data_IF_845130386322
#
_entry.id   IF_845130386322
#
_cell.length_a   1.000
_cell.length_b   1.000
_cell.length_c   1.000
_cell.angle_alpha   90.00
_cell.angle_beta   90.00
_cell.angle_gamma   90.00
#
_symmetry.space_group_name_H-M   'P 1'
#
loop_
_entity.id
_entity.type
_entity.pdbx_description
1 polymer ?
#
# COMPACT_ATOMS: atom_id res chain seq x y z
N UNK A 1 25.56 -2.44 6.25
CA UNK A 1 26.76 -2.83 6.05
C UNK A 1 27.55 -2.14 4.68
N UNK A 2 26.72 -2.04 3.67
CA UNK A 2 27.44 -0.90 2.56
C UNK A 2 27.66 0.61 2.71
N UNK A 3 26.65 1.14 3.23
CA UNK A 3 26.56 2.39 3.43
C UNK A 3 27.32 3.18 4.57
N UNK A 4 27.64 3.86 5.03
CA UNK A 4 28.43 5.18 6.14
C UNK A 4 27.18 4.82 7.13
N UNK A 5 27.82 5.16 8.47
CA UNK A 5 26.01 4.97 9.46
C UNK A 5 25.45 6.72 8.77
N UNK A 6 26.33 8.08 8.38
CA UNK A 6 25.21 9.12 7.92
C UNK A 6 23.80 8.79 7.06
N UNK A 7 24.45 8.13 5.72
CA UNK A 7 23.90 7.45 5.02
C UNK A 7 22.64 7.04 5.23
N UNK A 8 23.20 5.61 6.49
CA UNK A 8 22.40 4.78 6.74
C UNK A 8 20.92 5.42 7.65
N UNK A 9 21.59 6.02 8.53
CA UNK A 9 20.59 7.35 9.53
C UNK A 9 19.59 8.09 8.27
N UNK A 10 20.09 8.71 7.06
CA UNK A 10 18.84 9.35 6.34
C UNK A 10 17.82 8.07 5.55
N UNK A 11 18.50 7.21 5.04
CA UNK A 11 17.51 5.69 4.76
C UNK A 11 16.60 5.41 5.59
N UNK A 12 17.29 5.13 6.63
CA UNK A 12 16.02 4.70 8.12
C UNK A 12 15.25 5.41 8.26
N UNK A 13 15.63 7.20 8.01
CA UNK A 13 14.43 8.42 8.46
C UNK A 13 13.83 8.54 7.42
N UNK A 14 13.65 8.23 6.23
CA UNK A 14 13.25 8.49 5.16
C UNK A 14 11.90 6.73 4.92
N UNK A 15 12.59 5.64 5.38
CA UNK A 15 12.18 4.69 4.95
C UNK A 15 11.20 4.69 6.37
N UNK A 16 11.37 5.50 7.25
CA UNK A 16 10.43 5.20 8.60
C UNK A 16 9.36 6.74 8.37
N UNK A 17 9.62 7.66 7.33
CA UNK A 17 8.45 8.63 7.02
C UNK A 17 7.43 7.80 6.27
N UNK A 18 8.05 7.32 5.50
CA UNK A 18 7.00 6.88 4.67
C UNK A 18 6.24 5.65 5.14
N UNK A 19 6.71 4.62 6.16
CA UNK A 19 5.83 3.86 6.96
C UNK A 19 4.98 4.62 7.55
N UNK A 20 5.14 6.13 8.16
CA UNK A 20 3.92 6.74 9.06
C UNK A 20 3.29 7.18 8.48
N UNK A 21 3.77 7.46 6.71
CA UNK A 21 2.40 8.05 5.88
C UNK A 21 1.59 7.26 5.46
N UNK A 22 2.47 6.01 5.23
CA UNK A 22 1.28 4.85 5.02
C UNK A 22 -0.13 4.87 6.02
N UNK A 23 0.69 4.45 7.29
CA UNK A 23 -0.42 4.32 8.66
C UNK A 23 -1.20 5.38 8.56
N UNK A 24 -0.79 6.79 8.37
CA UNK A 24 -1.46 8.49 8.18
C UNK A 24 -2.68 7.51 6.88
N UNK A 25 -2.24 6.92 5.71
CA UNK A 25 -3.26 6.54 4.75
C UNK A 25 -4.79 5.70 5.37
N UNK A 26 -3.90 5.06 6.21
CA UNK A 26 -4.59 3.75 7.00
C UNK A 26 -5.90 4.35 8.14
N UNK A 27 -5.22 5.04 8.55
CA UNK A 27 -5.70 6.07 10.28
C UNK A 27 -7.32 6.65 9.20
N UNK A 28 -6.62 7.91 8.27
CA UNK A 28 -7.60 8.56 7.38
C UNK A 28 -8.61 7.36 6.77
N UNK A 29 -8.43 6.40 6.12
CA UNK A 29 -9.38 4.99 5.51
C UNK A 29 -10.35 4.48 6.68
N UNK A 30 -9.87 3.99 7.82
CA UNK A 30 -10.68 3.24 8.97
C UNK A 30 -11.31 4.22 9.35
N UNK A 31 -11.09 5.84 9.76
CA UNK A 31 -11.81 7.05 10.39
C UNK A 31 -13.15 6.84 9.50
N UNK A 32 -13.22 6.89 7.88
CA UNK A 32 -13.47 7.64 6.92
C UNK A 32 -14.91 5.90 7.43
N UNK A 33 -14.20 5.22 7.38
CA UNK A 33 -15.34 4.00 6.98
C UNK A 33 -16.06 3.80 8.69
N UNK A 34 -15.47 4.36 9.68
CA UNK A 34 -15.85 4.58 11.21
C UNK A 34 -17.21 5.38 10.64
N UNK A 35 -17.07 6.58 10.13
CA UNK A 35 -17.84 7.54 9.83
C UNK A 35 -18.91 7.43 8.88
N UNK A 36 -18.79 6.48 8.08
CA UNK A 36 -19.65 6.04 6.85
C UNK A 36 -20.36 4.93 7.66
N UNK A 37 -20.39 3.92 8.84
CA UNK A 37 -21.17 3.11 8.69
C UNK A 37 -21.60 3.44 10.23
N UNK A 38 -21.24 3.81 11.17
CA UNK A 38 -21.63 4.45 12.29
C UNK A 38 -21.95 5.87 13.02
N UNK A 39 -21.82 6.46 11.83
CA UNK A 39 -21.80 7.90 11.98
C UNK A 39 -20.92 8.96 12.78
N UNK A 40 -19.76 7.97 13.11
CA UNK A 40 -18.91 8.90 14.46
C UNK A 40 -18.04 9.51 13.45
N UNK A 41 -18.18 10.86 14.30
CA UNK A 41 -17.60 12.14 13.60
C UNK A 41 -15.57 11.42 13.35
N UNK A 42 -15.29 12.11 12.49
CA UNK A 42 -14.09 11.77 11.37
C UNK A 42 -12.90 12.43 12.67
N UNK A 43 -12.75 13.30 13.41
CA UNK A 43 -12.54 13.33 14.49
C UNK A 43 -11.95 12.09 15.61
N UNK A 44 -13.41 11.95 15.83
CA UNK A 44 -13.41 10.71 16.93
C UNK A 44 -13.40 9.19 16.40
N UNK A 45 -13.30 9.39 15.16
CA UNK A 45 -12.91 7.66 14.02
C UNK A 45 -11.29 7.63 14.37
N UNK A 46 -10.61 8.79 13.93
CA UNK A 46 -9.20 8.45 14.19
C UNK A 46 -8.79 8.73 15.24
N UNK A 47 -9.32 8.81 16.77
CA UNK A 47 -8.88 8.66 17.80
C UNK A 47 -8.80 7.91 18.14
N UNK A 48 -10.60 6.51 17.83
CA UNK A 48 -10.43 5.56 18.14
C UNK A 48 -9.60 4.60 16.93
N UNK A 49 -9.05 4.82 16.13
CA UNK A 49 -8.12 4.06 15.44
C UNK A 49 -7.07 4.07 16.07
N UNK A 50 -7.01 4.52 17.47
CA UNK A 50 -5.36 4.58 18.11
C UNK A 50 -5.79 3.17 19.07
N UNK A 51 -6.81 2.26 19.62
CA UNK A 51 -7.50 1.34 19.80
C UNK A 51 -6.99 0.37 19.27
N UNK A 52 -6.51 0.17 17.97
CA UNK A 52 -6.05 -0.96 17.01
C UNK A 52 -5.13 -1.52 17.27
N UNK A 53 -4.47 -0.60 18.30
CA UNK A 53 -2.77 -1.27 18.86
C UNK A 53 -3.28 -2.39 20.14
N UNK A 54 -4.23 -2.10 20.63
CA UNK A 54 -4.44 -2.80 21.69
C UNK A 54 -4.91 -4.04 21.04
N UNK A 55 -5.47 -3.90 20.13
CA UNK A 55 -6.62 -5.31 19.07
C UNK A 55 -4.88 -5.75 18.72
N UNK A 56 -4.28 -5.46 18.11
CA UNK A 56 -2.65 -6.07 17.59
C UNK A 56 -2.49 -6.09 18.71
N UNK A 57 -1.85 -5.83 20.11
CA UNK A 57 -1.38 -6.42 21.02
C UNK A 57 -1.28 -7.35 21.29
N UNK A 58 -3.14 -7.73 21.26
CA UNK A 58 -3.53 -9.28 21.53
C UNK A 58 -3.77 -10.02 20.94
N UNK A 59 -3.38 -9.77 20.05
CA UNK A 59 -3.34 -10.93 18.37
C UNK A 59 -2.35 -11.35 18.13
N UNK A 60 -0.79 -10.32 18.86
CA UNK A 60 0.22 -11.19 18.92
C UNK A 60 0.95 -12.06 19.93
N UNK A 61 -0.03 -12.14 21.01
CA UNK A 61 -0.08 -12.89 21.95
C UNK A 61 -0.61 -14.84 21.55
N UNK A 62 -1.34 -14.28 20.03
CA UNK A 62 -1.84 -15.71 20.24
C UNK A 62 -0.83 -16.37 18.99
N UNK A 63 0.21 -15.81 18.27
CA UNK A 63 1.14 -16.71 17.41
C UNK A 63 0.83 -16.21 16.30
N UNK A 64 2.21 -16.13 15.51
CA UNK A 64 1.90 -16.06 13.92
C UNK A 64 1.18 -16.69 12.85
N UNK A 65 0.40 -17.61 13.44
CA UNK A 65 -0.46 -18.35 12.27
C UNK A 65 -1.12 -18.19 12.31
N UNK A 66 -2.15 -17.33 13.21
CA UNK A 66 -3.09 -16.81 13.72
C UNK A 66 -3.34 -15.66 12.87
N UNK A 67 -2.26 -14.30 12.87
CA UNK A 67 -1.63 -13.38 12.51
C UNK A 67 -1.98 -13.71 10.78
N UNK A 68 -1.06 -14.90 10.54
CA UNK A 68 -1.42 -15.20 8.75
C UNK A 68 -2.70 -15.22 8.44
N UNK A 69 -3.70 -16.35 9.33
CA UNK A 69 -5.05 -16.93 9.13
C UNK A 69 -5.66 -15.28 9.04
N UNK A 70 -5.70 -14.20 9.89
CA UNK A 70 -6.35 -12.99 10.03
C UNK A 70 -6.53 -12.34 8.67
N UNK A 71 -4.70 -12.10 8.37
CA UNK A 71 -4.29 -11.28 6.92
C UNK A 71 -4.91 -12.14 5.61
N UNK A 72 -5.16 -13.43 5.68
CA UNK A 72 -5.89 -13.75 4.74
C UNK A 72 -7.26 -13.73 4.21
N UNK A 73 -8.05 -13.91 6.15
CA UNK A 73 -9.18 -13.39 5.97
C UNK A 73 -9.78 -11.84 5.72
N UNK A 74 -8.91 -10.65 6.11
CA UNK A 74 -8.70 -9.37 5.41
C UNK A 74 -8.98 -9.31 3.80
N UNK A 75 -8.22 -10.06 3.58
CA UNK A 75 -7.36 -10.28 2.00
C UNK A 75 -8.87 -10.96 1.14
N UNK A 76 -9.12 -12.24 1.68
CA UNK A 76 -10.26 -12.70 1.15
C UNK A 76 -11.99 -11.68 1.19
N UNK A 77 -11.86 -11.47 2.78
CA UNK A 77 -13.06 -9.91 2.51
C UNK A 77 -13.04 -8.88 1.59
N UNK A 78 -11.82 -8.77 1.62
CA UNK A 78 -12.02 -7.41 0.28
C UNK A 78 -12.34 -7.36 -0.93
N UNK A 79 -11.72 -8.68 -1.27
CA UNK A 79 -11.73 -9.17 -2.45
C UNK A 79 -12.84 -9.85 -2.82
N UNK A 80 -13.88 -10.62 -2.04
CA UNK A 80 -15.58 -11.07 -2.32
C UNK A 80 -16.27 -9.23 -1.96
N UNK A 81 -15.96 -8.58 -1.47
CA UNK A 81 -16.55 -7.28 -1.30
C UNK A 81 -16.80 -6.62 -2.58
N UNK A 82 -15.27 -6.46 -3.59
CA UNK A 82 -14.81 -5.84 -4.50
C UNK A 82 -15.66 -6.69 -5.72
N UNK A 83 -15.07 -7.90 -5.57
CA UNK A 83 -16.02 -8.83 -6.67
C UNK A 83 -17.29 -8.81 -6.84
N UNK A 84 -17.84 -8.64 -5.88
CA UNK A 84 -19.57 -8.38 -5.85
C UNK A 84 -19.72 -7.05 -6.82
N UNK A 85 -19.09 -6.10 -5.89
CA UNK A 85 -19.34 -4.89 -6.45
C UNK A 85 -18.77 -5.10 -8.41
N UNK A 86 -18.09 -5.52 -8.99
CA UNK A 86 -17.68 -5.68 -10.50
C UNK A 86 -18.98 -6.28 -10.76
N UNK A 87 -19.41 -7.77 -10.35
CA UNK A 87 -20.70 -8.31 -10.50
C UNK A 87 -22.16 -7.22 -10.85
N UNK A 88 -22.27 -6.78 -9.45
CA UNK A 88 -23.45 -5.74 -9.22
C UNK A 88 -23.10 -4.14 -10.62
N UNK A 89 -22.02 -3.89 -11.01
CA UNK A 89 -21.76 -2.41 -11.87
C UNK A 89 -21.67 -2.97 -13.34
N UNK A 90 -21.86 -4.38 -13.50
CA UNK A 90 -22.25 -5.23 -14.83
C UNK A 90 -21.32 -3.97 -16.13
N UNK A 91 -20.19 -4.46 -16.31
CA UNK A 91 -19.15 -3.70 -16.86
C UNK A 91 -19.44 -4.33 -18.27
N UNK A 92 -18.23 -3.47 -19.51
CA UNK A 92 -18.54 -4.20 -20.20
C UNK A 92 -17.50 -4.89 -20.50
N UNK A 93 -17.62 -5.90 -20.52
CA UNK A 93 -16.02 -6.95 -20.70
C UNK A 93 -15.19 -7.26 -22.16
N UNK A 94 -16.33 -6.55 -22.99
CA UNK A 94 -15.31 -6.37 -24.78
C UNK A 94 -14.29 -4.82 -24.14
N UNK A 95 -14.90 -3.90 -23.40
CA UNK A 95 -14.04 -2.82 -23.13
C UNK A 95 -12.77 -2.80 -21.99
N UNK A 96 -13.25 -3.91 -21.23
CA UNK A 96 -12.40 -4.12 -20.03
C UNK A 96 -11.05 -5.38 -20.67
N UNK A 97 -11.60 -6.35 -21.34
CA UNK A 97 -10.67 -7.03 -22.01
C UNK A 97 -9.76 -6.33 -23.08
N UNK A 98 -10.40 -4.94 -23.83
CA UNK A 98 -9.49 -4.06 -24.50
C UNK A 98 -8.29 -3.33 -23.90
N UNK A 99 -8.84 -3.10 -23.09
CA UNK A 99 -8.15 -1.91 -22.24
C UNK A 99 -7.11 -2.38 -21.12
N UNK A 100 -7.05 -3.95 -21.14
CA UNK A 100 -6.25 -4.77 -20.30
C UNK A 100 -4.49 -4.95 -21.15
N UNK A 101 -5.22 -4.99 -22.50
CA UNK A 101 -3.94 -5.62 -23.33
C UNK A 101 -3.36 -4.47 -24.33
N UNK A 102 -4.25 -3.26 -23.99
CA UNK A 102 -3.81 -1.99 -24.88
C UNK A 102 -3.87 -0.74 -23.80
N UNK A 103 -2.29 -0.63 -23.28
CA UNK A 103 -2.04 0.62 -22.97
C UNK A 103 -2.36 2.36 -23.85
N UNK A 104 -3.26 2.55 -23.24
CA UNK A 104 -3.63 3.95 -24.21
C UNK A 104 -2.29 5.17 -23.93
N UNK A 105 -1.88 5.85 -25.30
CA UNK A 105 -1.23 6.82 -24.91
C UNK A 105 -1.71 8.17 -24.25
N UNK A 106 -2.82 8.19 -24.16
CA UNK A 106 -3.51 9.45 -23.53
C UNK A 106 -2.54 9.66 -21.72
N UNK A 107 -2.68 8.51 -21.18
CA UNK A 107 -1.64 8.45 -19.74
C UNK A 107 -0.56 9.01 -20.16
N UNK A 108 0.18 9.34 -21.08
CA UNK A 108 1.27 10.71 -21.27
C UNK A 108 1.04 11.79 -21.61
N UNK A 109 0.26 12.06 -21.87
CA UNK A 109 -0.25 13.18 -22.36
C UNK A 109 -1.10 14.23 -21.52
N UNK A 110 -2.03 13.56 -21.41
CA UNK A 110 -2.89 14.14 -20.04
C UNK A 110 -2.45 14.26 -18.44
N UNK A 111 -1.80 15.46 -17.99
CA UNK A 111 -1.26 15.31 -16.88
C UNK A 111 -1.56 14.98 -15.17
N UNK A 112 -3.34 14.74 -15.85
CA UNK A 112 -3.91 14.56 -14.47
C UNK A 112 -4.02 12.75 -14.38
N UNK A 113 -4.01 12.51 -15.94
CA UNK A 113 -4.05 10.55 -15.87
C UNK A 113 -2.83 10.36 -15.02
N UNK A 114 -1.60 11.14 -15.58
CA UNK A 114 -0.13 10.77 -15.12
C UNK A 114 0.26 10.86 -13.70
N UNK A 115 -0.67 11.77 -13.30
CA UNK A 115 -0.35 12.35 -11.52
C UNK A 115 -1.58 10.97 -10.80
N UNK A 116 -2.36 10.41 -11.31
CA UNK A 116 -3.72 9.21 -10.74
C UNK A 116 -2.39 8.09 -11.16
N UNK A 117 -2.00 8.00 -12.51
CA UNK A 117 -1.14 6.45 -12.57
C UNK A 117 -0.25 6.21 -11.60
N UNK A 118 0.99 7.64 -12.06
CA UNK A 118 2.36 7.38 -10.62
C UNK A 118 1.53 7.15 -9.18
N UNK A 119 0.58 7.72 -9.15
CA UNK A 119 -0.06 7.03 -7.27
C UNK A 119 -0.52 6.45 -6.91
N UNK A 120 -1.07 5.35 -8.28
CA UNK A 120 -1.54 3.78 -8.42
C UNK A 120 0.30 3.16 -8.70
N UNK A 121 0.84 3.31 -9.05
CA UNK A 121 2.34 2.83 -8.55
C UNK A 121 2.77 2.86 -7.42
N UNK A 122 2.76 4.27 -7.06
CA UNK A 122 3.23 4.32 -5.56
C UNK A 122 2.66 3.65 -4.54
N UNK A 123 1.19 3.57 -4.73
CA UNK A 123 0.16 2.79 -3.82
C UNK A 123 0.24 1.26 -3.89
N UNK A 124 1.07 0.43 -5.32
CA UNK A 124 1.16 -1.14 -5.38
C UNK A 124 2.58 -1.22 -4.90
N UNK A 125 3.33 -0.80 -5.71
CA UNK A 125 4.46 -0.92 -4.63
C UNK A 125 5.48 -0.16 -3.73
N UNK A 126 4.96 -0.64 -2.83
CA UNK A 126 5.09 -0.23 -1.32
C UNK A 126 6.82 -0.57 -0.69
N UNK A 127 7.39 0.40 -0.30
CA UNK A 127 8.79 0.57 -0.20
C UNK A 127 9.20 -0.03 0.89
N UNK A 128 8.08 -0.30 2.03
CA UNK A 128 8.45 -0.62 3.38
C UNK A 128 7.77 -2.43 2.98
N UNK A 129 7.31 -2.95 1.87
CA UNK A 129 7.04 -4.64 1.55
C UNK A 129 8.42 -5.00 1.46
N UNK A 130 9.27 -4.03 0.58
CA UNK A 130 10.79 -4.91 -0.40
C UNK A 130 11.52 -4.71 1.21
N UNK A 131 11.44 -4.38 2.42
CA UNK A 131 12.35 -4.68 3.52
C UNK A 131 11.62 -5.92 3.97
N UNK A 132 10.09 -6.03 4.42
CA UNK A 132 9.53 -6.96 4.37
C UNK A 132 9.93 -8.33 4.12
N UNK A 133 9.58 -8.37 2.92
CA UNK A 133 9.06 -9.28 2.22
C UNK A 133 10.68 -10.06 2.38
N UNK A 134 11.48 -9.36 2.51
CA UNK A 134 12.98 -9.49 2.22
C UNK A 134 13.62 -10.31 3.61
N UNK A 135 12.92 -9.82 4.51
CA UNK A 135 13.14 -10.39 6.04
C UNK A 135 12.31 -11.81 6.47
N UNK A 136 10.79 -11.52 6.01
CA UNK A 136 10.03 -12.91 5.99
C UNK A 136 10.50 -14.10 5.49
N UNK A 137 11.07 -13.70 4.25
CA UNK A 137 11.68 -14.89 3.37
C UNK A 137 12.76 -15.74 4.04
N UNK A 138 13.04 -14.89 5.28
CA UNK A 138 14.24 -15.34 5.93
C UNK A 138 13.71 -16.69 7.32
N UNK A 139 12.37 -16.28 7.53
CA UNK A 139 12.03 -17.07 8.75
C UNK A 139 11.43 -18.53 8.73
N UNK A 140 11.53 -18.88 6.99
CA UNK A 140 11.21 -19.80 6.44
C UNK A 140 11.99 -20.64 7.00
N UNK A 141 11.48 -22.59 6.77
CA UNK A 141 12.50 -23.63 7.16
C UNK A 141 12.99 -23.65 5.79
N UNK A 142 14.36 -23.80 5.74
CA UNK A 142 14.71 -24.13 4.47
C UNK A 142 15.97 -24.70 4.49
N UNK A 143 17.14 -25.41 3.91
CA UNK A 143 18.14 -26.01 4.13
C UNK A 143 19.47 -24.52 3.27
N UNK A 144 20.42 -24.48 4.36
CA UNK A 144 21.16 -23.02 3.46
C UNK A 144 22.20 -23.81 2.81
N UNK A 145 21.46 -24.27 1.83
CA UNK A 145 22.39 -25.21 0.72
C UNK A 145 22.10 -24.53 -0.09
N UNK A 146 23.21 -24.23 -0.99
CA UNK A 146 22.51 -23.88 -2.65
C UNK A 146 21.10 -24.13 -3.19
N UNK A 147 20.86 -25.30 -2.99
CA UNK A 147 19.31 -26.26 -3.39
C UNK A 147 18.82 -26.00 -2.63
N UNK A 148 18.75 -25.61 -1.65
CA UNK A 148 17.61 -25.22 -0.38
C UNK A 148 17.07 -23.81 -0.49
N UNK A 149 18.32 -23.38 -0.79
CA UNK A 149 17.83 -21.66 -1.27
C UNK A 149 17.50 -21.12 -2.68
N UNK A 150 18.07 -21.98 -3.70
CA UNK A 150 16.82 -22.07 -5.06
C UNK A 150 15.38 -22.18 -4.89
N UNK A 151 14.91 -23.23 -4.33
CA UNK A 151 13.60 -24.35 -3.38
C UNK A 151 13.00 -22.69 -2.82
N UNK A 152 13.59 -22.21 -2.11
CA UNK A 152 13.07 -20.75 -0.92
C UNK A 152 12.63 -20.28 -1.79
N UNK A 153 13.38 -19.40 -3.08
CA UNK A 153 13.44 -18.44 -3.64
C UNK A 153 11.68 -19.12 -4.78
N UNK A 154 12.03 -20.16 -5.29
CA UNK A 154 10.86 -21.02 -5.61
C UNK A 154 9.49 -20.10 -5.45
N UNK A 155 9.61 -20.69 -4.01
CA UNK A 155 7.97 -21.05 -3.47
C UNK A 155 8.11 -19.52 -3.27
N UNK A 156 8.79 -18.63 -2.80
CA UNK A 156 8.74 -17.37 -2.44
C UNK A 156 8.10 -16.18 -3.70
N UNK A 157 9.07 -17.11 -4.37
CA UNK A 157 8.08 -15.96 -6.10
C UNK A 157 6.91 -16.61 -6.10
N UNK A 158 6.49 -17.91 -5.84
CA UNK A 158 5.11 -17.95 -6.24
C UNK A 158 4.45 -17.89 -5.01
N UNK A 159 4.69 -17.74 -4.31
CA UNK A 159 4.03 -16.91 -3.26
C UNK A 159 3.56 -15.18 -3.36
N UNK A 160 4.79 -14.68 -3.50
CA UNK A 160 4.39 -13.38 -3.71
C UNK A 160 3.85 -12.98 -4.79
N UNK A 161 4.19 -13.74 -6.43
CA UNK A 161 3.33 -13.83 -7.63
C UNK A 161 1.78 -13.64 -7.39
N UNK A 162 1.82 -14.98 -6.74
CA UNK A 162 -0.11 -15.17 -6.29
C UNK A 162 -0.50 -14.33 -5.64
N UNK A 163 0.10 -13.83 -4.29
CA UNK A 163 -0.73 -12.53 -3.53
C UNK A 163 -0.31 -11.26 -4.73
N UNK A 164 0.34 -10.97 -4.96
CA UNK A 164 0.47 -9.49 -6.45
C UNK A 164 -0.53 -9.65 -7.20
N UNK A 165 -0.87 -10.87 -7.80
CA UNK A 165 -1.74 -11.09 -8.55
C UNK A 165 -3.20 -10.82 -8.20
N UNK A 166 -3.62 -11.17 -7.22
CA UNK A 166 -4.78 -11.02 -6.35
C UNK A 166 -4.64 -9.43 -5.72
N UNK A 167 -3.90 -8.85 -5.08
CA UNK A 167 -4.04 -7.40 -5.16
C UNK A 167 -3.87 -6.43 -6.55
N UNK A 168 -3.42 -6.88 -7.53
CA UNK A 168 -4.16 -6.22 -8.63
C UNK A 168 -4.97 -6.54 -9.37
N UNK A 169 -6.17 -7.58 -8.98
CA UNK A 169 -7.64 -8.03 -9.43
C UNK A 169 -8.88 -7.13 -8.41
N UNK A 170 -7.89 -6.59 -7.53
CA UNK A 170 -8.70 -5.71 -6.24
C UNK A 170 -8.66 -4.65 -6.73
N UNK A 171 -7.27 -4.05 -7.01
CA UNK A 171 -7.14 -2.61 -7.49
C UNK A 171 -7.78 -2.23 -8.71
N UNK A 172 -7.48 -3.50 -9.81
CA UNK A 172 -8.54 -3.19 -10.89
C UNK A 172 -9.87 -3.25 -10.48
N UNK A 173 -10.98 -3.96 -9.88
CA UNK A 173 -12.12 -4.15 -9.09
C UNK A 173 -12.28 -2.46 -8.82
N UNK A 174 -11.72 -1.72 -7.89
CA UNK A 174 -11.78 -0.16 -7.35
C UNK A 174 -12.02 0.33 -8.80
N UNK A 175 -11.25 0.11 -9.94
CA UNK A 175 -10.95 1.10 -10.79
C UNK A 175 -12.26 0.84 -11.86
N UNK A 176 -12.41 -0.41 -12.35
CA UNK A 176 -13.67 -1.00 -13.11
C UNK A 176 -14.68 -0.10 -12.64
N UNK A 177 -14.96 -0.35 -11.04
CA UNK A 177 -16.60 -0.27 -10.49
C UNK A 177 -16.83 1.46 -9.89
N UNK A 178 -15.70 1.93 -9.78
CA UNK A 178 -15.70 3.36 -10.30
C UNK A 178 -16.30 4.10 -11.69
N UNK A 179 -15.12 3.22 -12.45
CA UNK A 179 -15.75 4.10 -14.07
C UNK A 179 -17.02 3.29 -14.71
N UNK A 180 -17.35 2.10 -14.27
CA UNK A 180 -19.25 1.60 -14.42
C UNK A 180 -20.15 2.01 -13.66
N UNK A 181 -19.84 2.67 -12.59
CA UNK A 181 -20.95 3.04 -11.60
C UNK A 181 -20.94 4.51 -11.49
N UNK A 182 -19.83 5.09 -11.63
CA UNK A 182 -20.00 6.89 -11.77
C UNK A 182 -19.51 7.22 -13.17
N UNK A 183 -18.16 7.20 -13.93
CA UNK A 183 -18.20 7.58 -15.20
C UNK A 183 -19.25 7.92 -16.18
N UNK A 184 -19.55 6.73 -16.19
CA UNK A 184 -20.74 6.40 -17.13
C UNK A 184 -21.89 6.98 -16.79
N UNK A 185 -22.54 7.20 -15.69
CA UNK A 185 -23.54 8.34 -15.04
C UNK A 185 -23.29 9.38 -15.01
N UNK A 186 -22.16 9.86 -15.07
CA UNK A 186 -21.80 11.27 -15.75
C UNK A 186 -21.44 11.95 -14.45
N UNK A 187 -21.21 11.16 -13.32
CA UNK A 187 -20.41 11.88 -12.12
C UNK A 187 -18.75 11.89 -12.55
N UNK A 188 -18.33 12.59 -13.11
CA UNK A 188 -16.81 12.89 -13.02
C UNK A 188 -16.23 13.75 -12.24
N UNK A 189 -17.15 13.78 -10.76
CA UNK A 189 -16.43 14.93 -9.97
C UNK A 189 -16.19 13.77 -8.69
N UNK A 190 -16.35 12.82 -8.72
CA UNK A 190 -16.49 12.32 -7.86
C UNK A 190 -14.56 12.14 -7.39
N UNK A 191 -14.42 12.86 -6.12
CA UNK A 191 -12.95 13.06 -5.52
C UNK A 191 -12.43 12.56 -4.03
N UNK A 192 -13.51 11.96 -3.56
CA UNK A 192 -13.57 11.60 -2.31
C UNK A 192 -14.48 10.26 -1.79
N UNK A 193 -13.65 9.42 -0.92
CA UNK A 193 -14.43 7.88 -0.16
C UNK A 193 -15.70 8.46 -0.01
N UNK A 194 -16.03 9.24 -0.07
CA UNK A 194 -17.40 9.50 1.01
C UNK A 194 -18.37 9.67 -0.27
N UNK A 195 -17.80 10.57 -1.21
CA UNK A 195 -19.35 10.71 -2.45
C UNK A 195 -19.17 8.90 -3.08
N UNK A 196 -18.44 8.00 -3.28
CA UNK A 196 -18.20 6.94 -3.71
C UNK A 196 -19.28 5.95 -2.84
N UNK A 197 -19.25 6.16 -1.35
CA UNK A 197 -20.33 5.32 -0.42
C UNK A 197 -21.45 5.83 -0.72
N UNK A 198 -21.91 6.93 -1.20
CA UNK A 198 -23.21 7.69 -0.79
C UNK A 198 -24.09 7.39 -2.59
N UNK A 199 -23.24 7.25 -3.45
CA UNK A 199 -23.66 6.89 -4.76
C UNK A 199 -23.15 5.60 -5.11
N UNK A 200 -22.75 4.22 -4.03
CA UNK A 200 -22.62 3.04 -4.86
C UNK A 200 -24.05 2.68 -4.99
N UNK A 201 -24.93 2.26 -3.55
CA UNK A 201 -26.02 1.73 -3.56
C UNK A 201 -27.34 2.73 -4.40
N UNK A 202 -27.19 4.00 -4.67
CA UNK A 202 -28.63 4.19 -5.43
C UNK A 202 -28.07 3.82 -6.78
N UNK A 203 -26.80 3.59 -7.54
CA UNK A 203 -26.24 3.68 -9.13
C UNK A 203 -25.88 2.36 -9.21
N UNK A 204 -26.02 1.33 -8.03
CA UNK A 204 -25.51 -0.06 -8.60
C UNK A 204 -27.09 -0.94 -8.19
N UNK A 205 -28.28 -0.05 -7.61
CA UNK A 205 -29.44 -0.28 -7.30
C UNK A 205 -29.78 -1.63 -6.16
N UNK A 206 -28.41 -1.95 -5.50
CA UNK A 206 -28.33 -3.57 -4.72
C UNK A 206 -28.35 -2.28 -3.05
N UNK A 207 -29.24 -2.90 -2.60
CA UNK A 207 -29.31 -2.76 -0.92
C UNK A 207 -27.66 -2.95 -0.31
N UNK A 208 -27.32 -2.14 0.30
CA UNK A 208 -26.03 -2.63 1.00
C UNK A 208 -24.57 -2.74 0.29
N UNK A 209 -24.52 -2.30 -0.78
CA UNK A 209 -23.33 -2.09 -1.96
C UNK A 209 -22.61 -0.91 -0.90
N UNK A 210 -22.83 0.05 -0.44
CA UNK A 210 -21.97 1.53 0.54
C UNK A 210 -21.87 0.87 1.59
N UNK A 211 -22.19 -0.47 2.27
CA UNK A 211 -21.78 -0.61 3.79
C UNK A 211 -20.74 -2.22 3.24
N UNK A 212 -20.96 -3.16 2.19
CA UNK A 212 -19.73 -3.82 1.65
C UNK A 212 -18.59 -3.05 1.32
N UNK A 213 -18.61 -1.91 0.56
CA UNK A 213 -17.96 -1.20 0.23
C UNK A 213 -16.90 -0.28 1.38
N UNK A 214 -17.51 0.49 2.74
CA UNK A 214 -17.41 0.65 3.99
C UNK A 214 -16.39 -0.45 5.17
N UNK A 215 -17.01 -1.91 4.48
CA UNK A 215 -16.79 -3.14 5.52
C UNK A 215 -15.68 -3.44 4.84
N UNK A 216 -15.02 -3.26 3.38
CA UNK A 216 -14.07 -3.15 2.83
C UNK A 216 -12.83 -2.29 3.04
N UNK A 217 -12.80 -1.13 2.89
CA UNK A 217 -12.54 -0.06 3.69
C UNK A 217 -11.63 -0.41 4.91
N UNK A 218 -12.78 -0.84 5.64
CA UNK A 218 -11.99 -1.09 7.35
C UNK A 218 -11.28 -1.97 7.50
N UNK A 219 -11.53 -3.42 6.73
CA UNK A 219 -10.79 -4.60 6.52
C UNK A 219 -9.36 -4.30 6.21
N UNK A 220 -9.65 -3.39 4.84
CA UNK A 220 -7.97 -3.34 4.17
C UNK A 220 -7.18 -2.47 5.08
N UNK A 221 -7.40 -1.52 6.18
CA UNK A 221 -6.82 -0.62 6.88
C UNK A 221 -6.39 -1.61 7.80
N UNK A 222 -7.06 -2.40 8.49
CA UNK A 222 -6.58 -3.54 9.44
C UNK A 222 -5.15 -4.11 9.28
N UNK A 223 -5.02 -4.78 7.54
CA UNK A 223 -3.84 -5.46 7.50
C UNK A 223 -3.03 -4.59 7.10
N UNK A 224 -2.99 -3.35 6.88
CA UNK A 224 -1.87 -2.80 6.04
C UNK A 224 -1.00 -2.57 7.36
N UNK A 225 -1.76 -2.39 8.70
CA UNK A 225 -1.12 -2.04 10.04
C UNK A 225 -0.57 -3.08 10.41
N UNK A 226 -0.13 -3.88 10.42
CA UNK A 226 0.17 -5.44 10.54
C UNK A 226 1.44 -5.63 10.19
N UNK A 227 1.32 -5.39 8.42
CA UNK A 227 2.51 -5.56 7.59
C UNK A 227 3.85 -3.94 7.97
N UNK A 228 2.83 -2.67 8.40
CA UNK A 228 3.64 -1.57 8.61
C UNK A 228 4.86 -1.47 9.99
N UNK A 229 3.88 -2.23 11.42
CA UNK A 229 4.40 -2.51 12.11
C UNK A 229 5.85 -3.61 12.02
N UNK A 230 5.40 -4.98 11.35
CA UNK A 230 6.87 -5.78 10.69
C UNK A 230 7.79 -5.13 10.04
N UNK A 231 7.28 -4.29 8.70
CA UNK A 231 8.09 -3.65 8.03
C UNK A 231 9.15 -2.69 8.67
N UNK A 232 8.80 -1.98 9.54
CA UNK A 232 9.53 -1.12 10.74
C UNK A 232 10.33 -1.59 11.60
N UNK A 233 9.92 -2.74 12.09
CA UNK A 233 10.85 -3.22 12.96
C UNK A 233 12.42 -3.84 12.49
N UNK A 234 12.09 -4.70 10.90
CA UNK A 234 13.20 -5.12 10.15
C UNK A 234 14.07 -3.46 9.87
N UNK A 235 13.81 -2.19 9.21
CA UNK A 235 13.68 -1.15 8.88
C UNK A 235 14.67 -0.98 9.63
N UNK A 236 14.46 -0.53 11.42
CA UNK A 236 15.12 0.35 12.48
C UNK A 236 16.34 -0.94 13.33
N UNK A 237 15.60 -2.30 13.22
CA UNK A 237 16.72 -3.21 13.50
C UNK A 237 18.11 -3.12 12.02
N UNK A 238 17.79 -3.19 10.83
CA UNK A 238 18.75 -2.77 9.62
C UNK A 238 19.38 -2.13 9.61
N UNK A 239 19.01 -1.02 9.79
CA UNK A 239 19.41 0.30 9.04
C UNK A 239 19.89 0.42 10.22
N UNK A 240 19.78 0.82 12.12
CA UNK A 240 20.22 1.35 12.63
C UNK A 240 20.57 0.28 14.36
N UNK A 241 20.41 -0.58 14.32
CA UNK A 241 20.40 -2.08 15.07
C UNK A 241 19.98 -1.29 16.42
N UNK A 242 18.75 -0.90 16.44
CA UNK A 242 17.89 -0.44 17.62
C UNK A 242 16.51 -1.94 17.58
N UNK A 243 16.94 -2.36 18.81
CA UNK A 243 15.90 -3.12 19.20
C UNK A 243 14.41 -2.59 20.01
N UNK A 244 13.61 -2.71 19.34
CA UNK A 244 12.42 -2.23 20.46
C UNK A 244 11.33 -3.18 20.14
N UNK A 245 10.44 -3.14 21.21
CA UNK A 245 9.53 -4.28 21.57
C UNK A 245 8.17 -3.96 20.20
N UNK A 246 7.60 -4.77 19.85
CA UNK A 246 6.86 -4.40 18.84
C UNK A 246 5.81 -3.20 19.25
N UNK A 247 5.05 -3.67 20.27
CA UNK A 247 4.16 -2.51 20.74
C UNK A 247 4.72 -1.00 21.14
N UNK A 248 5.80 -0.53 21.54
CA UNK A 248 6.21 0.54 22.09
C UNK A 248 6.53 1.26 20.29
N UNK A 249 7.52 0.43 19.43
CA UNK A 249 7.27 0.88 18.06
C UNK A 249 6.06 1.08 17.48
N UNK A 250 4.72 0.37 17.35
CA UNK A 250 3.22 0.40 17.32
C UNK A 250 2.76 1.46 17.84
N UNK A 251 2.77 1.71 18.69
CA UNK A 251 2.67 3.30 19.24
C UNK A 251 3.33 4.71 18.68
N UNK A 252 4.43 4.31 18.97
CA UNK A 252 5.24 5.75 18.33
C UNK A 252 4.88 5.94 16.65
N UNK A 253 4.95 4.80 15.96
CA UNK A 253 4.45 4.75 14.52
C UNK A 253 3.26 5.09 14.24
N UNK A 254 2.02 4.87 14.97
CA UNK A 254 0.56 5.16 14.81
C UNK A 254 0.54 6.73 15.61
N UNK A 255 1.46 7.17 16.93
CA UNK A 255 1.16 8.25 17.13
C UNK A 255 1.83 9.60 15.97
N UNK A 256 2.68 8.95 15.40
CA UNK A 256 3.22 9.75 14.29
C UNK A 256 2.55 10.35 12.90
N UNK A 257 1.62 9.00 12.63
CA UNK A 257 0.41 9.40 11.86
C UNK A 257 -0.68 9.89 12.47
N UNK A 258 -1.13 9.88 13.83
CA UNK A 258 -2.47 10.13 14.41
C UNK A 258 -1.96 11.69 14.64
N UNK A 259 -1.21 11.61 15.39
CA UNK A 259 -1.22 13.60 15.74
C UNK A 259 -1.68 14.22 14.43
N UNK A 260 -0.75 14.38 13.29
CA UNK A 260 -1.15 15.24 12.18
C UNK A 260 -2.57 15.42 11.67
N UNK A 261 -3.13 13.55 11.49
CA UNK A 261 -4.47 13.69 11.09
C UNK A 261 -5.39 14.17 12.09
N UNK A 262 -4.95 14.05 13.42
CA UNK A 262 -6.50 14.93 14.32
C UNK A 262 -5.83 16.13 14.00
N UNK A 263 -5.03 16.64 14.21
CA UNK A 263 -4.58 18.48 14.07
C UNK A 263 -4.99 19.13 12.67
N UNK A 264 -5.12 18.43 11.36
CA UNK A 264 -5.87 19.09 10.00
C UNK A 264 -6.95 18.73 10.32
N UNK A 265 -7.89 17.70 10.90
CA UNK A 265 -8.92 16.67 10.78
C UNK A 265 -9.69 18.12 11.32
N UNK A 266 -9.12 18.59 12.68
CA UNK A 266 -9.93 19.65 13.71
C UNK A 266 -9.94 20.80 12.95
N UNK A 267 -8.90 21.29 12.20
CA UNK A 267 -8.35 22.44 11.67
C UNK A 267 -9.06 23.02 10.27
N UNK A 268 -8.99 21.64 9.40
CA UNK A 268 -9.49 22.19 7.89
C UNK A 268 -10.02 21.12 7.50
N UNK A 269 -11.15 20.20 8.74
CA UNK A 269 -12.42 19.34 8.03
C UNK A 269 -11.44 18.04 7.20
N UNK A 270 -12.69 17.61 6.11
CA UNK A 270 -12.44 16.26 5.31
C UNK A 270 -11.40 16.98 4.31
N UNK A 271 -11.49 18.02 3.81
CA UNK A 271 -10.66 18.61 2.92
C UNK A 271 -9.64 18.84 3.15
N UNK A 272 -9.24 18.76 4.15
CA UNK A 272 -7.97 19.02 4.86
C UNK A 272 -7.27 17.20 4.63
N UNK A 273 -8.39 16.66 5.21
CA UNK A 273 -8.06 15.12 5.78
C UNK A 273 -7.61 14.40 3.97
N UNK A 274 -8.51 14.99 3.07
CA UNK A 274 -8.27 14.18 1.47
C UNK A 274 -6.80 14.40 1.09
N UNK A 275 -6.87 15.97 1.14
CA UNK A 275 -5.17 16.67 0.95
C UNK A 275 -4.24 15.46 2.18
N UNK A 276 -4.14 15.47 3.22
CA UNK A 276 -3.52 14.68 3.61
C UNK A 276 -2.80 12.92 3.60
N UNK A 277 -4.31 12.50 2.65
CA UNK A 277 -3.71 11.22 1.96
C UNK A 277 -3.79 11.57 0.57
N UNK A 278 -3.39 12.22 0.04
CA UNK A 278 -2.55 12.44 -1.43
C UNK A 278 -1.06 12.96 -0.71
N UNK A 279 -0.88 13.43 0.49
CA UNK A 279 0.17 13.92 0.77
C UNK A 279 1.05 12.07 0.81
N UNK A 280 0.19 11.57 1.87
CA UNK A 280 0.68 10.29 2.29
C UNK A 280 1.47 9.32 0.77
N UNK A 281 0.35 9.43 0.27
CA UNK A 281 1.01 9.16 -1.41
C UNK A 281 2.52 9.37 -2.12
N UNK A 282 2.38 10.44 -2.19
CA UNK A 282 3.39 11.08 -2.95
C UNK A 282 4.67 11.18 -1.55
N UNK A 283 4.60 10.91 -0.57
CA UNK A 283 6.11 10.41 0.44
C UNK A 283 6.03 9.33 -0.14
N UNK A 284 5.15 7.73 0.29
CA UNK A 284 5.71 6.82 -0.60
C UNK A 284 6.00 6.46 -1.63
N UNK A 285 5.41 7.52 -2.59
CA UNK A 285 5.93 7.16 -3.87
C UNK A 285 8.13 8.13 -4.07
N UNK A 286 7.72 8.93 -3.30
CA UNK A 286 9.33 9.17 -3.29
C UNK A 286 10.19 8.21 -2.41
N UNK A 287 10.02 7.37 -1.47
CA UNK A 287 10.69 6.60 -0.66
C UNK A 287 10.65 5.59 -1.61
N UNK A 288 9.53 5.17 -2.79
CA UNK A 288 10.41 3.96 -3.70
C UNK A 288 11.75 4.13 -4.01
N UNK A 289 12.20 5.28 -4.52
CA UNK A 289 13.49 5.17 -5.38
C UNK A 289 14.50 5.51 -4.70
N UNK A 290 14.58 5.59 -2.98
CA UNK A 290 15.31 4.99 -2.13
C UNK A 290 15.67 3.45 -1.44
N UNK A 291 14.64 3.39 -1.94
CA UNK A 291 14.15 1.37 -1.80
C UNK A 291 14.93 0.28 -3.31
N UNK A 292 14.12 0.96 -4.04
CA UNK A 292 14.44 0.50 -5.31
C UNK A 292 16.24 0.32 -5.59
N UNK A 293 16.61 1.46 -5.77
CA UNK A 293 18.20 1.61 -6.17
C UNK A 293 19.14 0.61 -5.27
N UNK A 294 19.49 0.79 -3.80
CA UNK A 294 19.82 -0.04 -3.41
C UNK A 294 19.56 -1.69 -3.71
N UNK A 295 18.31 -1.91 -3.74
CA UNK A 295 18.06 -3.52 -3.83
C UNK A 295 18.71 -3.88 -5.55
N UNK A 296 18.44 -2.97 -6.62
CA UNK A 296 18.78 -3.57 -7.51
C UNK A 296 20.16 -3.33 -7.78
N UNK A 297 21.43 -2.72 -7.13
CA UNK A 297 22.57 -2.34 -6.94
C UNK A 297 23.04 -4.02 -6.14
N UNK A 298 22.20 -4.34 -5.36
CA UNK A 298 23.16 -5.42 -4.05
C UNK A 298 22.48 -6.68 -4.66
N UNK A 299 21.40 -7.00 -5.46
CA UNK A 299 20.51 -7.75 -6.33
C UNK A 299 21.72 -8.24 -7.71
N UNK A 300 22.30 -7.39 -7.65
CA UNK A 300 23.18 -6.92 -9.28
C UNK A 300 24.61 -7.26 -8.54
N UNK A 301 25.28 -7.83 -7.43
CA UNK A 301 26.46 -7.74 -7.24
C UNK A 301 26.94 -9.31 -6.93
N UNK A 302 27.97 -9.45 -8.07
CA UNK A 302 27.96 -10.71 -8.11
C UNK A 302 28.80 -11.37 -6.56
N UNK A 303 29.52 -10.37 -5.43
CA UNK A 303 30.49 -10.61 -4.40
C UNK A 303 29.45 -10.80 -3.03
N UNK A 304 27.99 -10.29 -3.23
CA UNK A 304 27.16 -10.26 -2.32
C UNK A 304 26.19 -11.38 -2.80
N UNK A 305 25.57 -11.71 -3.79
CA UNK A 305 24.75 -12.59 -4.33
C UNK A 305 25.10 -13.98 -4.76
N UNK A 306 26.59 -14.00 -5.55
CA UNK A 306 27.61 -15.65 -5.72
C UNK A 306 26.74 -15.92 -6.99
N UNK A 307 26.10 -17.11 -6.71
CA UNK A 307 25.43 -17.87 -7.57
C UNK A 307 24.12 -17.28 -8.18
N UNK A 308 23.51 -16.98 -7.04
CA UNK A 308 22.13 -15.92 -7.23
C UNK A 308 22.01 -14.67 -7.64
N UNK A 309 23.08 -14.35 -8.35
CA UNK A 309 22.92 -13.02 -9.06
C UNK A 309 22.16 -12.66 -10.03
N UNK A 310 21.47 -11.37 -10.24
CA UNK A 310 20.62 -11.40 -11.26
C UNK A 310 21.26 -11.76 -12.98
N UNK A 311 20.44 -12.48 -13.57
CA UNK A 311 20.62 -12.71 -14.85
C UNK A 311 20.69 -11.04 -15.80
N UNK A 312 21.58 -10.92 -16.62
CA UNK A 312 21.81 -9.82 -17.25
C UNK A 312 20.40 -9.47 -17.97
N UNK A 313 19.39 -10.10 -18.30
CA UNK A 313 18.22 -9.25 -18.83
C UNK A 313 17.50 -9.07 -17.75
N UNK A 314 17.07 -9.80 -16.18
CA UNK A 314 16.64 -9.04 -14.94
C UNK A 314 17.32 -7.93 -14.59
N UNK A 315 18.88 -8.02 -14.78
CA UNK A 315 19.41 -6.68 -14.02
C UNK A 315 19.27 -5.62 -15.36
N UNK A 316 19.11 -5.55 -16.74
CA UNK A 316 18.59 -4.08 -17.26
C UNK A 316 17.25 -3.67 -17.24
N UNK A 317 16.37 -5.09 -16.76
CA UNK A 317 15.16 -4.52 -16.83
C UNK A 317 14.82 -3.88 -15.24
N UNK A 318 15.55 -4.49 -14.35
CA UNK A 318 15.75 -3.75 -13.07
C UNK A 318 15.91 -2.43 -12.97
N UNK A 319 16.91 -1.79 -13.86
CA UNK A 319 17.47 -0.71 -13.87
C UNK A 319 16.54 0.31 -14.11
N UNK A 320 16.17 0.06 -15.46
CA UNK A 320 15.09 0.36 -16.47
C UNK A 320 14.16 0.86 -15.46
N UNK A 321 13.16 -0.38 -15.11
CA UNK A 321 11.88 0.18 -13.99
C UNK A 321 12.85 1.29 -13.02
N UNK A 322 13.73 1.12 -12.32
CA UNK A 322 14.44 1.98 -11.02
C UNK A 322 14.52 3.32 -11.76
N UNK A 323 15.44 3.50 -12.67
CA UNK A 323 15.44 4.69 -13.40
C UNK A 323 14.11 5.28 -13.80
N UNK A 324 12.91 4.66 -14.60
CA UNK A 324 11.89 5.08 -14.61
C UNK A 324 10.92 5.48 -13.56
N UNK A 325 10.80 4.99 -12.18
CA UNK A 325 10.43 5.00 -11.42
C UNK A 325 10.98 6.98 -10.71
N UNK A 326 12.54 6.86 -10.70
CA UNK A 326 12.63 7.69 -10.26
C UNK A 326 12.08 9.35 -11.07
N UNK A 327 12.03 8.98 -12.75
CA UNK A 327 12.41 10.30 -13.79
C UNK A 327 10.55 10.56 -13.00
N UNK A 328 9.74 9.74 -13.20
CA UNK A 328 8.25 9.58 -12.59
C UNK A 328 7.98 10.65 -11.25
N UNK A 329 8.59 10.24 -10.07
CA UNK A 329 8.20 10.49 -8.96
C UNK A 329 9.49 12.06 -8.92
N UNK A 330 9.96 12.16 -9.88
CA UNK A 330 10.80 13.61 -9.71
C UNK A 330 9.82 14.74 -10.53
N UNK A 331 8.91 14.38 -11.45
CA UNK A 331 7.92 14.82 -12.13
C UNK A 331 6.41 15.20 -11.19
N UNK A 332 6.70 13.78 -10.32
CA UNK A 332 5.71 14.40 -9.25
C UNK A 332 5.51 15.49 -8.20
N UNK A 333 7.07 15.51 -8.22
CA UNK A 333 7.32 15.87 -6.62
C UNK A 333 7.75 17.63 -7.63
N UNK A 334 8.07 18.11 -8.84
CA UNK A 334 8.10 19.42 -9.09
C UNK A 334 6.74 19.90 -9.40
N UNK A 335 5.49 18.46 -9.91
CA UNK A 335 3.64 19.15 -9.99
C UNK A 335 3.78 19.63 -8.33
N UNK A 336 3.89 18.81 -8.11
CA UNK A 336 3.24 18.83 -5.67
C UNK A 336 3.63 20.57 -5.53
N UNK A 337 5.14 21.02 -6.12
CA UNK A 337 5.47 21.96 -5.51
C UNK A 337 5.03 22.92 -6.45
N UNK A 338 4.59 23.43 -7.63
CA UNK A 338 3.93 24.40 -8.83
C UNK A 338 2.65 24.34 -8.73
N UNK A 339 1.65 23.64 -7.77
CA UNK A 339 0.26 23.64 -7.40
C UNK A 339 0.15 23.87 -5.83
#
# INVERSE_FOLDING_TARGET
>A
DHFSRPINFVLWGAAEIAIAACDLAEVIGSAIALNLIFHIPLLLGVCLTALDVLIILFLQQKGFRFLEALVVSLIATVSVCFGLEILFSRPSLAGLAHSFFVPSPQILRDPGMLYIAIGILGATVMPHNLYLHSAIVQTRAFARTGEGKREAIRFSTIDSTIALTIALFVNAAILIVSAASFYRNGYHQIAEIQDAYKLLTPLLGVTGASTVFALALLASGQNSTLTGTLAGQIVMEGFLNIRLRPWLRRLLTRSLAIIPAVIVTALSGEAGTAKLLVLSQVILSMQLSFAVFPLVMFTSDKQKMGEFVNPRWLKTLSWVTAAFIAILNAWLLVQTFRT
#
